data_IF_044019207418
#
_entry.id   IF_044019207418
#
_cell.length_a   1.000
_cell.length_b   1.000
_cell.length_c   1.000
_cell.angle_alpha   90.00
_cell.angle_beta   90.00
_cell.angle_gamma   90.00
#
_symmetry.space_group_name_H-M   'P 1'
#
loop_
_entity.id
_entity.type
_entity.pdbx_description
1 polymer ?
#
# COMPACT_ATOMS: atom_id res chain seq x y z
N UNK A 1 10.13 -4.58 12.13
CA UNK A 1 9.03 -3.52 12.41
C UNK A 1 8.44 -3.32 11.39
N UNK A 2 7.25 -3.14 11.56
CA UNK A 2 6.43 -3.13 10.39
C UNK A 2 6.35 -1.61 9.54
N UNK A 3 7.22 -0.51 10.34
CA UNK A 3 6.92 0.99 9.72
C UNK A 3 8.40 1.86 9.94
N UNK A 4 8.79 2.45 8.76
CA UNK A 4 9.78 3.54 9.28
C UNK A 4 9.76 4.68 9.51
N UNK A 5 9.90 6.18 9.66
CA UNK A 5 10.04 6.95 9.80
C UNK A 5 10.78 8.29 8.80
N UNK A 6 9.85 8.88 8.89
CA UNK A 6 10.68 10.39 7.96
C UNK A 6 9.95 11.61 8.56
N UNK A 7 10.43 12.50 7.81
CA UNK A 7 9.73 13.82 7.74
C UNK A 7 8.27 14.45 6.62
N UNK A 8 7.73 14.93 7.20
CA UNK A 8 6.23 14.61 6.25
C UNK A 8 6.92 15.30 5.30
N UNK A 9 7.23 16.50 5.45
CA UNK A 9 8.09 17.01 4.11
C UNK A 9 8.88 16.80 3.09
N UNK A 10 9.64 15.68 3.37
CA UNK A 10 10.15 14.39 2.79
C UNK A 10 9.75 13.70 1.91
N UNK A 11 8.17 13.45 2.22
CA UNK A 11 6.92 12.57 1.09
C UNK A 11 6.24 13.01 -0.30
N UNK A 12 6.15 12.55 -0.86
CA UNK A 12 5.56 12.88 -1.92
C UNK A 12 4.43 12.48 -2.76
N UNK A 13 3.98 12.86 -3.57
CA UNK A 13 2.59 12.15 -4.28
C UNK A 13 3.20 10.76 -5.14
N UNK A 14 2.62 9.62 -4.53
CA UNK A 14 2.63 8.32 -4.98
C UNK A 14 2.97 7.19 -3.43
N UNK A 15 4.32 8.20 -2.87
CA UNK A 15 4.74 7.20 -1.73
C UNK A 15 4.02 7.18 -0.86
N UNK A 16 3.51 6.23 0.66
CA UNK A 16 3.43 5.65 1.09
C UNK A 16 3.29 6.58 2.55
N UNK A 17 2.13 6.97 3.54
CA UNK A 17 2.17 7.35 4.47
C UNK A 17 1.35 6.12 5.92
N UNK A 18 1.57 6.43 7.05
CA UNK A 18 0.84 5.79 7.51
C UNK A 18 -0.18 6.98 8.32
N UNK A 19 -1.12 7.06 8.11
CA UNK A 19 -2.38 7.69 8.95
C UNK A 19 -3.50 7.20 9.74
N UNK A 20 -3.93 7.64 10.88
CA UNK A 20 -4.70 6.47 12.03
C UNK A 20 -4.09 5.39 11.48
N UNK A 21 -3.39 4.88 11.69
CA UNK A 21 -2.60 3.53 11.83
C UNK A 21 -2.96 2.65 10.87
N UNK A 22 -3.24 3.62 9.63
CA UNK A 22 -3.71 2.63 8.13
C UNK A 22 -2.74 3.24 6.93
N UNK A 23 -2.06 2.31 6.67
CA UNK A 23 -1.17 2.46 5.81
C UNK A 23 -2.02 2.87 4.06
N UNK A 24 -1.07 4.66 3.77
CA UNK A 24 -2.11 5.07 2.43
C UNK A 24 -1.23 5.36 1.61
N UNK A 25 -1.55 5.69 0.17
CA UNK A 25 -1.36 6.16 -0.41
C UNK A 25 -1.26 7.45 -0.87
N UNK A 26 -0.48 8.37 -0.94
CA UNK A 26 -0.44 9.77 -1.29
C UNK A 26 -0.72 9.89 -2.63
N UNK A 27 -1.64 10.97 -2.58
CA UNK A 27 -2.32 11.34 -3.76
C UNK A 27 -1.95 12.69 -4.34
N UNK A 28 -2.10 13.40 -3.15
CA UNK A 28 -1.65 14.93 -3.06
C UNK A 28 -0.84 15.19 -2.06
N UNK A 29 0.06 15.88 -2.26
CA UNK A 29 0.73 17.03 -0.91
C UNK A 29 1.02 18.29 -1.38
N UNK A 30 0.44 19.44 -1.06
CA UNK A 30 0.78 20.47 -0.66
C UNK A 30 2.11 20.88 0.09
N UNK A 31 2.67 21.84 0.55
CA UNK A 31 3.13 22.68 1.09
C UNK A 31 2.95 24.20 1.07
N UNK A 32 2.77 25.01 2.46
CA UNK A 32 2.95 26.56 1.85
C UNK A 32 3.10 26.96 3.66
N UNK A 33 4.05 28.19 3.43
CA UNK A 33 4.88 28.78 3.88
C UNK A 33 3.41 29.42 4.99
N UNK A 34 3.07 29.41 6.67
CA UNK A 34 2.72 30.66 7.26
C UNK A 34 3.23 31.49 7.91
N UNK A 35 3.09 32.90 7.20
CA UNK A 35 3.71 33.51 7.73
C UNK A 35 5.14 33.99 8.04
N UNK A 36 5.86 34.85 8.29
CA UNK A 36 7.33 35.43 8.57
C UNK A 36 7.93 34.29 9.30
N UNK A 37 7.67 33.81 10.28
CA UNK A 37 8.16 32.62 11.00
C UNK A 37 7.87 31.60 11.16
N UNK A 38 6.74 31.47 10.73
CA UNK A 38 6.06 30.09 10.79
C UNK A 38 6.66 29.10 9.97
N UNK A 39 6.97 27.84 10.29
CA UNK A 39 7.22 26.55 9.47
C UNK A 39 6.24 26.44 8.59
N UNK A 40 7.12 25.92 7.28
CA UNK A 40 5.43 25.56 6.43
C UNK A 40 4.84 24.27 6.88
N UNK A 41 3.73 24.19 6.13
CA UNK A 41 2.97 22.70 6.92
C UNK A 41 2.66 22.48 5.55
N UNK A 42 2.52 20.96 5.58
CA UNK A 42 2.21 20.40 4.39
C UNK A 42 0.60 19.39 4.60
N UNK A 43 -0.02 19.60 3.48
CA UNK A 43 -1.48 19.12 3.52
C UNK A 43 -1.04 17.90 2.34
N UNK A 44 -1.92 16.96 3.53
CA UNK A 44 -1.61 15.72 2.41
C UNK A 44 -3.08 14.66 2.34
N UNK A 45 -3.21 14.54 1.49
CA UNK A 45 -4.84 13.74 1.01
C UNK A 45 -4.17 12.53 0.32
N UNK A 46 -4.51 10.94 0.97
CA UNK A 46 -3.81 10.15 0.69
C UNK A 46 -5.56 9.28 0.81
N UNK A 47 -5.06 7.86 0.21
CA UNK A 47 -5.75 6.81 0.22
C UNK A 47 -5.82 5.53 0.66
N UNK A 48 -6.41 5.26 1.49
CA UNK A 48 -6.32 3.94 2.41
C UNK A 48 -5.58 2.29 1.58
N UNK A 49 -4.66 1.59 1.30
CA UNK A 49 -4.36 0.93 0.09
C UNK A 49 -5.45 -0.10 0.79
N UNK A 50 -6.03 -0.31 1.69
CA UNK A 50 -6.87 -1.88 1.91
C UNK A 50 -8.72 -1.26 2.26
N UNK A 51 -8.74 -0.34 2.09
CA UNK A 51 -10.51 0.37 2.37
C UNK A 51 -10.68 1.16 1.39
N UNK A 52 -9.80 2.00 0.62
CA UNK A 52 -10.01 2.74 -0.43
C UNK A 52 -10.47 4.01 0.53
N UNK A 53 -10.39 4.36 1.62
CA UNK A 53 -11.20 5.62 2.31
C UNK A 53 -9.95 6.97 2.29
N UNK A 54 -10.43 7.61 2.18
CA UNK A 54 -9.91 8.72 2.00
C UNK A 54 -9.43 9.67 3.31
N UNK A 55 -8.16 10.25 3.57
CA UNK A 55 -7.17 10.33 4.53
C UNK A 55 -6.60 11.70 4.71
N UNK A 56 -6.71 12.73 5.59
CA UNK A 56 -6.11 13.90 4.94
C UNK A 56 -5.54 14.15 6.14
N UNK A 57 -4.08 14.54 6.12
CA UNK A 57 -3.20 14.84 7.29
C UNK A 57 -2.57 16.67 6.96
N UNK A 58 -2.69 17.57 7.96
CA UNK A 58 -2.86 18.59 7.71
C UNK A 58 -1.23 19.07 9.58
N UNK A 59 -0.05 18.92 8.87
CA UNK A 59 0.60 19.22 10.12
C UNK A 59 2.06 19.95 9.69
N UNK A 60 3.08 20.37 10.32
CA UNK A 60 4.73 21.09 9.98
C UNK A 60 5.06 19.89 9.42
N UNK A 61 5.92 20.65 7.91
CA UNK A 61 7.18 19.50 7.06
C UNK A 61 7.65 18.90 8.19
N UNK A 62 8.71 19.79 8.86
CA UNK A 62 9.29 18.62 10.26
C UNK A 62 8.60 17.58 11.01
N UNK A 63 7.24 17.40 10.75
CA UNK A 63 6.50 16.51 11.78
C UNK A 63 7.07 15.03 11.66
N UNK A 64 7.77 14.17 12.17
CA UNK A 64 7.83 12.82 12.05
C UNK A 64 6.65 11.58 11.78
N UNK A 65 6.51 11.25 10.78
CA UNK A 65 5.38 10.89 10.30
C UNK A 65 5.95 9.05 10.21
N UNK A 66 4.80 7.91 10.48
CA UNK A 66 5.31 6.66 9.94
C UNK A 66 4.88 6.87 8.53
N UNK A 67 5.80 5.48 8.08
CA UNK A 67 5.93 5.25 6.68
C UNK A 67 6.17 3.64 6.65
N UNK A 68 4.78 2.88 6.24
CA UNK A 68 5.35 1.62 5.87
C UNK A 68 6.19 1.22 5.20
N UNK A 69 6.16 0.42 5.93
CA UNK A 69 7.61 -1.07 5.03
C UNK A 69 6.73 -1.83 4.24
N UNK A 70 7.08 -1.92 3.17
CA UNK A 70 6.32 -2.36 1.78
C UNK A 70 7.57 -3.62 1.80
N UNK A 71 6.83 -4.64 1.68
CA UNK A 71 7.72 -5.65 0.47
C UNK A 71 7.31 -6.38 -0.61
N UNK A 72 7.47 -6.56 -1.76
CA UNK A 72 7.11 -6.30 -3.03
C UNK A 72 7.94 -8.22 -3.07
N UNK A 73 6.57 -8.85 -3.61
CA UNK A 73 7.48 -10.40 -3.64
C UNK A 73 5.82 -11.33 -4.86
N UNK A 74 6.68 -11.81 -5.06
CA UNK A 74 5.56 -12.63 -6.40
C UNK A 74 5.10 -14.24 -5.54
N UNK A 75 4.29 -14.15 -5.97
CA UNK A 75 3.26 -15.52 -5.91
C UNK A 75 2.41 -15.97 -6.76
N UNK A 76 2.04 -17.42 -6.24
CA UNK A 76 1.16 -18.04 -7.75
C UNK A 76 -0.36 -18.38 -6.83
N UNK A 77 -1.14 -18.39 -7.40
CA UNK A 77 -2.82 -18.40 -7.43
C UNK A 77 -2.97 -20.19 -7.22
N UNK A 78 -3.36 -20.40 -5.92
CA UNK A 78 -3.95 -21.49 -5.53
C UNK A 78 -5.13 -21.99 -5.71
N UNK A 79 -5.99 -21.47 -5.46
CA UNK A 79 -7.42 -21.35 -5.05
C UNK A 79 -8.40 -20.34 -4.96
N UNK A 80 -9.28 -20.20 -5.69
CA UNK A 80 -9.98 -18.67 -5.58
C UNK A 80 -11.10 -19.24 -4.67
N UNK A 81 -11.26 -19.12 -3.08
CA UNK A 81 -12.22 -19.15 -2.13
C UNK A 81 -13.40 -18.46 -1.54
N UNK A 82 -13.65 -17.74 -2.99
CA UNK A 82 -14.91 -16.85 -3.00
C UNK A 82 -14.60 -15.28 -2.63
N UNK A 83 -14.31 -14.93 -1.15
CA UNK A 83 -13.76 -13.83 -0.58
C UNK A 83 -12.44 -13.40 -0.60
N UNK A 84 -11.92 -14.56 -0.39
CA UNK A 84 -10.49 -15.12 -0.35
C UNK A 84 -10.13 -15.94 -1.40
N UNK A 85 -8.79 -15.52 -1.74
CA UNK A 85 -8.12 -15.93 -2.94
C UNK A 85 -6.31 -16.65 -1.91
N UNK A 86 -6.41 -18.28 -2.02
CA UNK A 86 -5.01 -18.49 -1.08
C UNK A 86 -3.80 -18.53 -2.72
N UNK A 87 -2.84 -17.68 -2.15
CA UNK A 87 -1.96 -17.66 -2.71
C UNK A 87 -0.33 -18.47 -1.55
N UNK A 88 0.44 -18.50 -2.82
CA UNK A 88 1.58 -19.64 -2.29
C UNK A 88 2.43 -18.66 -2.79
N UNK A 89 3.32 -18.06 -1.73
CA UNK A 89 5.04 -17.28 -1.84
C UNK A 89 5.84 -18.14 -2.83
N UNK A 90 6.19 -17.60 -4.26
CA UNK A 90 7.27 -18.33 -5.02
C UNK A 90 8.48 -18.24 -4.45
N UNK A 91 8.63 -18.05 -3.52
CA UNK A 91 10.57 -18.02 -2.58
C UNK A 91 10.30 -18.71 -1.39
N UNK A 92 9.56 -18.62 -0.19
CA UNK A 92 9.27 -19.57 0.92
C UNK A 92 8.65 -21.09 0.57
N UNK A 93 7.74 -20.72 -0.37
CA UNK A 93 6.30 -21.90 -0.98
C UNK A 93 5.51 -21.30 0.49
N UNK A 94 5.67 -20.62 1.50
CA UNK A 94 4.70 -20.50 2.10
C UNK A 94 3.52 -20.04 1.53
N UNK A 95 2.16 -20.90 2.07
CA UNK A 95 0.70 -20.59 1.31
C UNK A 95 0.06 -19.50 2.65
N UNK A 96 -1.01 -18.39 2.04
CA UNK A 96 -1.64 -17.68 3.08
C UNK A 96 -2.83 -17.56 2.04
N UNK A 97 -3.77 -16.81 3.02
CA UNK A 97 -5.26 -16.03 1.97
C UNK A 97 -4.86 -14.74 1.97
N UNK A 98 -5.20 -14.40 1.04
CA UNK A 98 -5.44 -12.61 0.75
C UNK A 98 -6.87 -12.39 0.63
N UNK A 99 -7.55 -11.41 1.16
CA UNK A 99 -8.84 -10.69 0.48
C UNK A 99 -8.74 -10.90 -1.29
N UNK A 100 -10.08 -10.91 -1.71
CA UNK A 100 -9.56 -10.82 -3.25
C UNK A 100 -10.01 -9.57 -3.92
N UNK A 101 -9.02 -8.55 -4.49
CA UNK A 101 -9.31 -7.50 -4.93
C UNK A 101 -10.79 -7.15 -5.44
N UNK A 102 -10.64 -5.85 -5.02
CA UNK A 102 -11.87 -5.20 -5.57
C UNK A 102 -12.07 -5.04 -6.97
N UNK A 103 -11.34 -4.80 -7.70
CA UNK A 103 -11.08 -4.52 -9.30
C UNK A 103 -11.72 -5.20 -9.87
N UNK A 104 -12.76 -5.74 -10.67
CA UNK A 104 -13.29 -6.79 -11.28
C UNK A 104 -12.10 -7.27 -12.14
N UNK A 105 -11.38 -6.38 -12.99
CA UNK A 105 -10.59 -6.83 -13.93
C UNK A 105 -9.60 -7.53 -13.43
N UNK A 106 -9.24 -7.32 -12.27
CA UNK A 106 -7.53 -8.28 -11.54
C UNK A 106 -8.73 -9.14 -11.06
N UNK A 107 -9.48 -9.17 -10.46
CA UNK A 107 -10.45 -10.43 -9.47
C UNK A 107 -10.30 -11.75 -10.26
N UNK A 108 -11.02 -10.97 -11.67
CA UNK A 108 -12.04 -12.51 -12.91
C UNK A 108 -10.85 -12.81 -13.33
N UNK A 109 -9.10 -12.53 -13.30
CA UNK A 109 -7.96 -13.21 -13.54
C UNK A 109 -7.49 -14.16 -12.71
N UNK A 110 -7.60 -13.97 -11.49
CA UNK A 110 -7.12 -14.92 -10.63
C UNK A 110 -7.44 -16.37 -10.28
N UNK A 111 -7.04 -17.13 -11.32
CA UNK A 111 -7.12 -18.64 -11.59
C UNK A 111 -5.72 -19.39 -10.85
N UNK A 112 -6.06 -20.17 -10.50
CA UNK A 112 -5.39 -21.47 -10.13
C UNK A 112 -4.20 -21.53 -11.08
N UNK A 113 -2.67 -21.22 -10.90
CA UNK A 113 -1.39 -21.60 -11.58
C UNK A 113 -0.77 -19.99 -12.21
N UNK A 114 -1.85 -18.94 -11.87
CA UNK A 114 -1.35 -17.78 -12.32
C UNK A 114 -0.54 -16.98 -11.37
N UNK A 115 0.47 -16.38 -12.17
CA UNK A 115 1.46 -15.63 -11.10
C UNK A 115 1.24 -14.35 -11.12
N UNK A 116 1.31 -13.38 -9.74
CA UNK A 116 0.88 -12.46 -9.07
C UNK A 116 2.23 -11.29 -8.55
N UNK A 117 1.92 -10.27 -8.31
CA UNK A 117 3.00 -9.79 -8.03
C UNK A 117 1.99 -9.18 -6.56
N UNK A 118 1.94 -9.61 -5.22
CA UNK A 118 1.99 -9.17 -4.31
C UNK A 118 2.60 -8.66 -3.01
N UNK A 119 2.03 -7.48 -2.35
CA UNK A 119 2.90 -6.88 -1.20
C UNK A 119 2.24 -7.27 -0.03
N UNK A 120 3.05 -7.32 0.42
CA UNK A 120 3.37 -6.67 2.27
C UNK A 120 3.52 -5.90 2.52
N UNK A 121 2.54 -5.00 3.31
CA UNK A 121 1.82 -3.60 3.58
C UNK A 121 2.07 -3.59 4.69
N UNK A 122 2.91 -3.61 5.57
CA UNK A 122 2.84 -3.08 7.29
C UNK A 122 2.56 -4.99 7.82
N UNK A 123 2.95 -5.95 6.90
CA UNK A 123 3.02 -7.28 7.22
C UNK A 123 1.51 -7.84 6.45
N UNK A 124 0.40 -7.14 6.33
CA UNK A 124 -0.48 -7.84 5.80
C UNK A 124 -0.73 -7.38 4.10
N UNK A 125 -0.85 -8.76 3.33
CA UNK A 125 -0.68 -9.17 1.94
C UNK A 125 -1.90 -8.81 1.13
N UNK A 126 -2.00 -7.86 -0.10
CA UNK A 126 -2.55 -7.16 -1.14
C UNK A 126 -1.74 -7.61 -2.16
N UNK A 127 -2.69 -8.66 -3.04
CA UNK A 127 -2.55 -8.27 -4.55
C UNK A 127 -2.40 -7.67 -5.63
N UNK A 128 -1.46 -7.10 -6.12
CA UNK A 128 -1.30 -5.91 -6.94
C UNK A 128 -1.40 -6.22 -8.47
N UNK A 129 -1.02 -6.76 -8.80
CA UNK A 129 -1.48 -7.43 -10.57
C UNK A 129 -1.15 -8.65 -11.09
N UNK A 130 -1.27 -8.99 -12.06
CA UNK A 130 -0.73 -10.10 -12.68
C UNK A 130 0.70 -10.03 -13.31
N UNK A 131 1.26 -10.87 -13.05
CA UNK A 131 2.78 -10.97 -13.67
C UNK A 131 3.04 -12.33 -13.99
N UNK A 132 1.98 -12.79 -15.05
CA UNK A 132 1.97 -13.72 -15.78
C UNK A 132 3.19 -13.94 -16.95
N UNK A 133 3.77 -14.65 -16.52
CA UNK A 133 4.83 -14.86 -17.72
C UNK A 133 5.17 -15.74 -18.52
N UNK A 134 5.11 -16.05 -19.34
CA UNK A 134 4.90 -16.27 -20.46
C UNK A 134 5.81 -16.64 -20.40
N UNK A 135 5.75 -17.03 -20.35
CA UNK A 135 6.29 -18.02 -20.65
C UNK A 135 7.63 -18.19 -22.10
#
# INVERSE_FOLDING_TARGET
MSVNYASLGELKKGSYIVIDGEPCRIVEITRAKTGKHGSAKAHVVAISVFTGQKKTLVAPVDTRVQVPVIEKRLGQIIADMGDMIQVMDMETFDTFEVEKPEEENLASKLEPGVTVEYWLIMGRPKIIRIRDRQA
#
